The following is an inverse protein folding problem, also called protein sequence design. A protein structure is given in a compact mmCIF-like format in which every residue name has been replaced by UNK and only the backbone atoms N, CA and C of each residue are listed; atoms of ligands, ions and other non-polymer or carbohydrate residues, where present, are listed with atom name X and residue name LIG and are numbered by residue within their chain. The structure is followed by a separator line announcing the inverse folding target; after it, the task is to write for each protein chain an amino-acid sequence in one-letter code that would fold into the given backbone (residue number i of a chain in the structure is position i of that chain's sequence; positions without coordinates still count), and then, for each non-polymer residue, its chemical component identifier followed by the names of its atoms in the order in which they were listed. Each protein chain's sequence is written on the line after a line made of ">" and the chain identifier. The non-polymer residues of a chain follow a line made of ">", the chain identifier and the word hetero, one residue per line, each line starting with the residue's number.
data_IF_081640105709
#
_entry.id   IF_081640105709
#
_cell.length_a   1.000
_cell.length_b   1.000
_cell.length_c   1.000
_cell.angle_alpha   90.00
_cell.angle_beta   90.00
_cell.angle_gamma   90.00
#
_symmetry.space_group_name_H-M   'P 1'
#
loop_
_entity.id
_entity.type
_entity.pdbx_description
1 polymer ?
#
# COMPACT_ATOMS: atom_id res chain seq x y z
N UNK A 1 -6.78 5.23 25.43
CA UNK A 1 -8.22 5.03 25.28
C UNK A 1 -8.25 3.36 25.53
N UNK A 2 -9.31 3.47 25.72
CA UNK A 2 -10.01 1.51 25.49
C UNK A 2 -10.49 1.53 24.33
N UNK A 3 -10.68 0.15 24.02
CA UNK A 3 -11.49 -0.40 23.44
C UNK A 3 -12.01 -1.75 23.60
N UNK A 4 -13.24 -2.22 23.10
CA UNK A 4 -13.79 -3.46 23.11
C UNK A 4 -14.53 -3.91 21.90
N UNK A 5 -14.76 -4.87 21.63
CA UNK A 5 -15.28 -5.66 21.01
C UNK A 5 -15.96 -7.22 21.49
N UNK A 6 -17.19 -7.07 21.89
CA UNK A 6 -18.24 -8.04 22.75
C UNK A 6 -19.71 -7.78 22.66
N UNK A 7 -20.31 -8.75 23.35
CA UNK A 7 -21.79 -8.03 23.70
C UNK A 7 -21.72 -6.69 24.40
N UNK A 8 -23.25 -6.97 24.48
CA UNK A 8 -23.41 -5.37 25.71
C UNK A 8 -23.30 -5.52 26.87
N UNK A 9 -23.61 -7.11 27.07
CA UNK A 9 -23.02 -7.47 28.76
C UNK A 9 -21.82 -7.86 29.08
N UNK A 10 -20.98 -7.89 28.51
CA UNK A 10 -19.68 -7.86 28.32
C UNK A 10 -19.08 -7.00 28.60
N UNK A 11 -19.43 -5.49 27.79
CA UNK A 11 -18.84 -4.52 27.66
C UNK A 11 -18.96 -3.55 28.66
N UNK A 12 -19.90 -3.81 29.66
CA UNK A 12 -20.92 -3.28 31.50
C UNK A 12 -19.65 -4.09 32.07
N UNK A 13 -19.25 -5.04 32.00
CA UNK A 13 -18.57 -6.48 32.54
C UNK A 13 -17.36 -5.33 32.42
N UNK A 14 -16.63 -5.66 31.04
CA UNK A 14 -15.57 -5.22 31.15
C UNK A 14 -15.29 -3.24 31.78
N UNK A 15 -16.24 -2.59 31.71
CA UNK A 15 -16.28 -1.31 31.91
C UNK A 15 -15.87 -0.70 33.57
N UNK A 16 -16.91 -1.89 34.42
CA UNK A 16 -16.70 -1.65 35.78
C UNK A 16 -15.33 -2.57 36.34
N UNK A 17 -14.47 -3.63 35.56
CA UNK A 17 -13.28 -3.43 36.14
C UNK A 17 -12.22 -3.18 35.10
N UNK A 18 -12.19 -1.75 34.42
CA UNK A 18 -12.01 -0.51 33.94
C UNK A 18 -11.79 0.24 35.01
N UNK A 19 -13.17 0.16 35.71
CA UNK A 19 -13.34 1.89 36.58
C UNK A 19 -11.84 1.20 37.60
N UNK A 20 -11.60 0.22 38.28
CA UNK A 20 -10.43 -0.24 38.93
C UNK A 20 -8.88 0.37 38.96
N UNK A 21 -8.48 0.44 37.51
CA UNK A 21 -7.22 0.75 36.90
C UNK A 21 -7.08 1.90 36.96
N UNK A 22 -8.22 2.68 37.38
CA UNK A 22 -7.62 4.29 37.75
C UNK A 22 -7.53 4.90 36.95
N UNK A 23 -8.13 4.84 35.61
CA UNK A 23 -7.93 5.58 34.67
C UNK A 23 -8.88 6.30 34.49
N UNK A 24 -8.85 7.57 34.62
CA UNK A 24 -9.28 8.75 34.40
C UNK A 24 -9.85 8.68 33.43
N UNK A 25 -11.20 8.71 33.17
CA UNK A 25 -12.05 9.48 31.66
C UNK A 25 -11.33 10.82 31.44
N UNK A 26 -10.61 11.17 30.38
CA UNK A 26 -10.01 12.14 30.12
C UNK A 26 -10.93 13.12 30.01
N UNK A 27 -11.32 14.88 30.15
CA UNK A 27 -11.89 15.83 29.65
C UNK A 27 -12.34 15.90 28.27
N UNK A 28 -12.17 14.62 27.64
CA UNK A 28 -12.15 15.05 25.79
C UNK A 28 -10.97 16.52 25.84
N UNK A 29 -10.33 17.25 26.71
CA UNK A 29 -9.26 18.20 25.75
C UNK A 29 -8.60 17.09 25.16
N UNK A 30 -8.06 17.80 23.96
CA UNK A 30 -7.36 17.43 23.06
C UNK A 30 -6.04 17.06 23.49
N UNK A 31 -5.40 16.56 24.12
CA UNK A 31 -4.28 15.83 24.66
C UNK A 31 -3.01 16.26 23.04
N UNK A 32 -2.70 17.47 23.01
CA UNK A 32 -2.16 18.24 22.07
C UNK A 32 -1.68 17.24 20.95
N UNK A 33 -2.02 16.68 19.82
CA UNK A 33 -1.53 16.02 18.72
C UNK A 33 -0.02 16.73 18.41
N UNK A 34 0.59 16.12 19.57
CA UNK A 34 2.08 16.49 19.15
C UNK A 34 2.40 16.04 17.33
N UNK A 35 2.09 17.10 16.88
CA UNK A 35 2.78 16.66 15.08
C UNK A 35 3.70 15.88 15.12
N UNK A 36 3.77 14.68 14.82
CA UNK A 36 5.08 14.18 14.68
C UNK A 36 5.48 14.84 13.34
N UNK A 37 6.68 15.07 13.76
CA UNK A 37 7.56 15.87 12.12
C UNK A 37 8.33 14.48 11.58
N UNK A 38 7.89 14.13 10.66
CA UNK A 38 8.79 12.64 9.88
C UNK A 38 9.30 13.99 9.01
N UNK A 39 11.12 14.20 9.10
CA UNK A 39 12.23 14.95 8.37
C UNK A 39 11.58 14.12 7.23
N UNK A 40 11.61 14.79 6.07
CA UNK A 40 11.92 14.70 4.22
C UNK A 40 13.17 13.77 4.44
N UNK A 41 12.83 12.64 3.65
CA UNK A 41 14.24 11.71 3.21
C UNK A 41 15.49 12.85 2.63
N UNK A 42 16.51 12.16 2.98
CA UNK A 42 17.71 13.66 2.36
C UNK A 42 17.69 12.72 0.73
N UNK A 43 17.55 11.28 0.83
CA UNK A 43 17.96 10.86 -0.19
C UNK A 43 16.90 10.45 -0.93
N UNK A 44 16.65 10.23 -2.53
CA UNK A 44 15.33 9.87 -2.87
C UNK A 44 15.85 8.28 -3.42
N UNK A 45 17.08 8.33 -3.66
CA UNK A 45 17.43 6.75 -4.51
C UNK A 45 18.26 6.23 -3.35
N UNK A 46 18.16 5.28 -2.43
CA UNK A 46 18.93 4.76 -1.53
C UNK A 46 18.85 2.61 -1.72
N UNK A 47 20.12 2.40 -1.60
CA UNK A 47 20.21 1.00 -1.71
C UNK A 47 21.16 0.52 -0.30
N UNK A 48 20.68 -0.36 0.51
CA UNK A 48 21.17 -0.69 1.54
C UNK A 48 21.78 -2.60 1.07
N UNK A 49 22.69 -2.31 1.54
CA UNK A 49 23.89 -3.74 0.61
C UNK A 49 23.41 -5.00 1.87
N UNK A 50 22.95 -6.28 2.01
CA UNK A 50 22.69 -7.28 2.38
C UNK A 50 23.49 -8.23 2.08
N UNK A 51 23.42 -9.40 3.14
CA UNK A 51 24.11 -10.32 2.94
C UNK A 51 23.11 -11.36 2.01
N UNK A 52 23.20 -11.40 0.34
CA UNK A 52 21.76 -11.60 -0.64
C UNK A 52 22.67 -11.38 -2.05
N UNK A 53 22.05 -12.66 -2.77
CA UNK A 53 22.23 -12.82 -3.97
C UNK A 53 21.08 -12.16 -4.76
N UNK A 54 20.14 -11.13 -4.15
CA UNK A 54 18.70 -11.20 -4.82
C UNK A 54 18.64 -9.53 -4.12
N UNK A 55 17.87 -8.98 -4.33
CA UNK A 55 17.11 -7.85 -3.63
C UNK A 55 15.57 -7.52 -3.78
N UNK A 56 15.46 -6.36 -2.99
CA UNK A 56 13.74 -6.06 -2.39
C UNK A 56 13.57 -4.57 -3.20
N UNK A 57 12.77 -4.99 -4.17
CA UNK A 57 12.97 -2.54 -4.21
C UNK A 57 11.61 -2.32 -3.82
N UNK A 58 11.53 -1.52 -4.04
CA UNK A 58 10.20 -0.36 -3.37
C UNK A 58 10.21 0.78 -3.78
N UNK A 59 9.18 1.24 -4.68
CA UNK A 59 8.88 2.91 -4.95
C UNK A 59 7.73 3.45 -4.44
N UNK A 60 7.17 3.97 -3.63
CA UNK A 60 6.38 4.29 -2.79
C UNK A 60 6.42 6.00 -2.51
N UNK A 61 5.06 6.43 -2.22
CA UNK A 61 4.66 7.85 -2.17
C UNK A 61 3.19 8.04 -1.61
N UNK A 62 3.04 9.21 -0.87
CA UNK A 62 1.53 9.85 -0.48
C UNK A 62 1.31 10.16 -1.26
N UNK A 63 0.18 9.68 -2.51
CA UNK A 63 -0.45 10.37 -3.57
C UNK A 63 -0.92 11.63 -3.53
N UNK A 64 -1.47 12.19 -2.16
CA UNK A 64 -1.89 13.07 -1.66
C UNK A 64 -0.90 14.38 -2.00
N UNK A 65 0.33 14.18 -2.14
CA UNK A 65 1.70 15.21 -2.31
C UNK A 65 1.65 15.49 -3.62
N UNK A 66 0.78 14.58 -4.60
CA UNK A 66 0.84 14.76 -6.27
C UNK A 66 -0.53 15.11 -6.91
N UNK A 67 -1.14 15.66 -5.66
CA UNK A 67 -2.47 15.61 -5.94
C UNK A 67 -3.44 14.87 -6.41
N UNK A 68 -3.81 13.53 -6.26
CA UNK A 68 -4.14 12.57 -6.48
C UNK A 68 -4.73 11.96 -5.65
N UNK A 69 -6.35 12.05 -5.61
CA UNK A 69 -6.91 11.39 -4.58
C UNK A 69 -7.43 9.62 -5.24
N UNK A 70 -6.98 8.66 -4.21
CA UNK A 70 -7.50 7.28 -3.93
C UNK A 70 -8.32 6.77 -4.00
N UNK A 71 -9.24 6.46 -4.72
CA UNK A 71 -10.46 6.48 -4.56
C UNK A 71 -10.97 4.47 -4.62
N UNK A 72 -12.19 3.90 -5.15
CA UNK A 72 -12.01 2.31 -4.84
C UNK A 72 -11.82 2.08 -5.97
N UNK A 73 -11.60 2.54 -7.36
CA UNK A 73 -11.28 2.41 -8.61
C UNK A 73 -9.38 1.58 -8.35
N UNK A 74 -8.84 2.67 -7.58
CA UNK A 74 -7.60 2.16 -7.15
C UNK A 74 -7.08 0.65 -6.94
N UNK A 75 -8.18 0.48 -6.27
CA UNK A 75 -7.83 -1.21 -5.61
C UNK A 75 -8.35 -1.86 -6.90
N UNK A 76 -9.23 -1.63 -8.00
CA UNK A 76 -9.34 -2.41 -8.94
C UNK A 76 -7.91 -2.56 -9.14
N UNK A 77 -7.78 -0.78 -9.85
CA UNK A 77 -6.11 -1.07 -11.35
C UNK A 77 -5.29 -1.82 -10.01
N UNK A 78 -5.18 -1.51 -9.30
CA UNK A 78 -3.66 -2.39 -8.51
C UNK A 78 -3.66 -3.81 -8.37
N UNK A 79 -5.07 -4.27 -8.59
CA UNK A 79 -4.82 -5.60 -8.62
C UNK A 79 -4.81 -5.57 -10.00
N UNK A 80 -5.30 -5.32 -10.91
CA UNK A 80 -5.10 -5.22 -12.58
C UNK A 80 -3.06 -5.68 -13.25
N UNK A 81 -3.11 -4.06 -12.02
CA UNK A 81 -1.48 -3.56 -12.82
C UNK A 81 -0.87 -5.30 -11.93
N UNK A 82 -0.84 -5.62 -10.78
CA UNK A 82 -0.31 -6.59 -9.95
C UNK A 82 -0.38 -8.15 -10.48
N UNK A 83 -1.30 -8.53 -10.80
CA UNK A 83 -1.65 -9.69 -11.33
C UNK A 83 -1.73 -10.16 -12.95
N UNK A 84 -2.24 -8.84 -14.10
CA UNK A 84 -1.85 -9.22 -15.31
C UNK A 84 -0.49 -8.29 -16.12
N UNK A 85 -0.05 -7.46 -15.74
CA UNK A 85 0.87 -6.53 -15.87
C UNK A 85 2.03 -7.14 -15.54
N UNK A 86 2.38 -6.71 -13.59
CA UNK A 86 3.84 -6.70 -13.23
C UNK A 86 3.89 -8.27 -13.02
N UNK A 87 3.20 -9.25 -12.83
CA UNK A 87 3.54 -10.52 -12.55
C UNK A 87 3.96 -11.15 -13.71
N UNK A 88 3.40 -10.68 -15.28
CA UNK A 88 3.90 -11.42 -15.93
C UNK A 88 5.43 -10.86 -16.63
N UNK A 89 5.44 -9.14 -16.45
CA UNK A 89 7.07 -8.52 -16.96
C UNK A 89 8.06 -8.65 -15.88
N UNK A 90 7.79 -8.68 -13.98
CA UNK A 90 8.28 -8.63 -13.14
C UNK A 90 8.68 -10.25 -13.16
N UNK A 91 7.85 -10.95 -12.54
CA UNK A 91 8.04 -12.22 -12.07
C UNK A 91 8.38 -13.46 -13.03
N UNK A 92 7.56 -13.28 -14.45
CA UNK A 92 7.51 -14.65 -15.07
C UNK A 92 8.79 -14.39 -16.54
N UNK A 93 8.99 -13.19 -17.13
CA UNK A 93 10.01 -12.99 -17.64
C UNK A 93 11.15 -12.11 -16.74
N UNK A 94 11.26 -11.61 -15.76
CA UNK A 94 11.92 -11.19 -15.00
C UNK A 94 12.95 -12.13 -13.50
N UNK A 95 12.05 -12.78 -13.85
CA UNK A 95 12.44 -13.88 -12.44
C UNK A 95 12.47 -13.68 -11.47
N UNK A 96 12.22 -12.37 -10.66
CA UNK A 96 11.60 -12.14 -9.39
C UNK A 96 10.52 -13.16 -8.66
N UNK A 97 10.33 -13.57 -6.97
CA UNK A 97 9.25 -14.09 -6.97
C UNK A 97 8.56 -13.77 -6.66
N UNK A 98 8.42 -12.37 -6.23
CA UNK A 98 6.54 -11.79 -6.00
C UNK A 98 7.14 -10.22 -6.41
N UNK A 99 5.99 -9.24 -6.77
CA UNK A 99 6.32 -7.91 -7.28
C UNK A 99 4.53 -7.56 -7.42
N UNK A 100 4.47 -6.27 -6.81
CA UNK A 100 2.58 -5.83 -7.40
C UNK A 100 3.16 -4.24 -6.87
N UNK A 101 2.20 -3.86 -7.17
CA UNK A 101 1.54 -2.31 -6.60
C UNK A 101 0.31 -2.48 -5.76
N UNK A 102 0.71 -1.29 -4.70
CA UNK A 102 -0.47 -1.33 -3.85
C UNK A 102 -0.95 0.02 -4.33
N UNK A 103 -2.49 0.45 -3.84
CA UNK A 103 -2.88 1.74 -3.44
C UNK A 103 -3.71 1.24 -1.96
N UNK A 104 -3.18 1.20 -0.84
CA UNK A 104 -3.43 1.39 0.14
C UNK A 104 -4.12 2.55 0.68
N UNK A 105 -5.57 2.43 1.09
CA UNK A 105 -6.25 3.48 1.57
C UNK A 105 -5.32 4.86 0.63
N UNK A 106 -5.84 6.09 1.20
CA UNK A 106 -5.62 7.49 0.81
C UNK A 106 -4.21 8.03 0.89
N UNK A 107 -3.55 7.45 1.53
CA UNK A 107 -2.14 8.08 1.55
C UNK A 107 -1.19 7.27 1.82
N UNK A 108 -0.91 6.19 0.81
CA UNK A 108 0.25 5.12 0.27
C UNK A 108 -0.19 4.87 -1.00
N UNK A 109 0.77 4.80 -2.04
CA UNK A 109 1.01 4.15 -2.85
C UNK A 109 2.18 3.57 -3.37
N UNK A 110 2.49 1.73 -3.30
CA UNK A 110 3.74 1.58 -3.75
C UNK A 110 3.91 0.35 -4.98
N UNK A 111 4.71 0.53 -5.51
CA UNK A 111 5.68 -0.47 -5.99
C UNK A 111 6.35 -1.37 -5.58
N UNK A 112 6.44 -2.47 -5.94
CA UNK A 112 7.44 -3.41 -5.20
C UNK A 112 7.97 -4.84 -5.52
N UNK A 113 8.92 -5.20 -5.82
CA UNK A 113 9.49 -6.42 -5.98
C UNK A 113 10.09 -7.08 -4.76
N UNK A 114 9.99 -8.62 -4.74
CA UNK A 114 10.14 -9.25 -3.39
C UNK A 114 11.25 -10.71 -4.08
N UNK A 115 12.60 -10.49 -3.72
CA UNK A 115 13.31 -11.52 -4.60
C UNK A 115 13.80 -11.27 -5.60
N UNK A 116 13.93 -10.50 -5.81
CA UNK A 116 14.28 -9.97 -7.51
C UNK A 116 15.72 -10.15 -7.88
N UNK A 117 16.27 -10.70 -9.12
CA UNK A 117 17.93 -10.97 -9.40
C UNK A 117 18.04 -9.72 -9.82
N UNK A 118 17.24 -8.76 -10.27
CA UNK A 118 17.86 -7.34 -10.91
C UNK A 118 16.69 -6.21 -10.76
N UNK A 119 17.77 -5.37 -10.20
CA UNK A 119 17.00 -3.91 -9.74
C UNK A 119 16.56 -3.04 -11.05
N UNK A 120 17.41 -2.76 -11.71
CA UNK A 120 17.01 -1.95 -13.11
C UNK A 120 15.81 -2.57 -13.79
N UNK A 121 15.88 -3.46 -14.41
CA UNK A 121 15.00 -3.71 -15.49
C UNK A 121 13.22 -4.08 -14.86
N UNK A 122 13.42 -3.91 -13.08
CA UNK A 122 11.79 -4.31 -12.58
C UNK A 122 11.86 -2.78 -12.36
N UNK A 123 12.37 -1.82 -12.29
CA UNK A 123 12.39 -0.31 -12.12
C UNK A 123 11.38 0.14 -13.61
N UNK A 124 12.41 0.07 -14.73
CA UNK A 124 11.96 0.02 -15.94
C UNK A 124 10.22 -0.38 -16.37
N UNK A 125 10.33 -1.28 -15.65
CA UNK A 125 8.96 -1.77 -15.88
C UNK A 125 7.82 -0.72 -14.89
N UNK A 126 7.95 -1.31 -13.82
CA UNK A 126 7.58 -0.12 -12.97
C UNK A 126 6.72 1.53 -13.59
N UNK A 127 8.00 2.03 -14.07
CA UNK A 127 7.57 3.19 -14.87
C UNK A 127 6.36 2.84 -16.12
N UNK A 128 6.90 2.05 -16.33
CA UNK A 128 5.62 1.46 -18.23
C UNK A 128 4.34 0.95 -17.48
N UNK A 129 4.16 0.99 -15.95
CA UNK A 129 2.94 0.17 -15.13
C UNK A 129 1.35 1.40 -15.64
N UNK A 130 1.75 2.57 -15.60
CA UNK A 130 0.86 3.51 -16.04
C UNK A 130 0.51 3.92 -17.59
N UNK A 131 1.68 3.77 -18.57
CA UNK A 131 1.53 3.22 -20.17
C UNK A 131 0.27 2.08 -20.27
N UNK A 132 0.92 0.55 -19.91
CA UNK A 132 -0.08 -0.09 -20.11
C UNK A 132 -1.25 -0.10 -19.15
N UNK A 133 -1.74 0.30 -18.11
CA UNK A 133 -3.00 0.30 -17.43
C UNK A 133 -3.47 1.67 -18.60
N UNK A 134 -2.98 2.88 -19.13
CA UNK A 134 -3.90 3.43 -20.10
C UNK A 134 -4.44 2.74 -21.31
N UNK A 135 -4.07 1.66 -21.60
CA UNK A 135 -4.37 0.57 -22.87
C UNK A 135 -4.92 -0.20 -22.47
N UNK A 136 -5.61 -0.52 -21.03
CA UNK A 136 -6.01 -1.61 -20.42
C UNK A 136 -7.30 -2.10 -20.88
N UNK A 137 -7.35 -2.89 -21.80
CA UNK A 137 -8.38 -3.56 -22.61
C UNK A 137 -9.11 -4.76 -22.03
N UNK A 138 -9.67 -5.18 -20.66
CA UNK A 138 -9.68 -6.83 -20.02
C UNK A 138 -11.42 -7.18 -21.13
N UNK A 139 -11.24 -8.22 -21.31
CA UNK A 139 -12.79 -8.48 -21.28
C UNK A 139 -13.71 -8.57 -20.35
N UNK A 140 -15.10 -8.96 -20.44
CA UNK A 140 -15.48 -8.93 -19.36
C UNK A 140 -15.54 -9.59 -18.41
N UNK A 141 -15.39 -10.58 -18.17
CA UNK A 141 -15.12 -11.91 -17.14
C UNK A 141 -13.73 -10.85 -16.34
N UNK A 142 -12.73 -11.11 -17.23
CA UNK A 142 -11.26 -10.44 -16.60
C UNK A 142 -11.06 -9.78 -15.41
N UNK A 143 -12.29 -8.64 -16.14
CA UNK A 143 -12.72 -7.48 -15.34
C UNK A 143 -13.80 -7.53 -14.18
N UNK A 144 -14.42 -8.27 -13.97
CA UNK A 144 -15.35 -8.74 -13.08
C UNK A 144 -14.44 -9.49 -11.96
N UNK A 145 -13.79 -10.53 -12.83
CA UNK A 145 -12.62 -11.32 -11.88
C UNK A 145 -11.41 -10.43 -10.81
N UNK A 146 -11.64 -9.27 -11.49
CA UNK A 146 -10.45 -8.51 -10.46
C UNK A 146 -11.42 -7.49 -9.71
N UNK A 147 -12.75 -6.93 -10.03
CA UNK A 147 -13.22 -6.30 -8.68
C UNK A 147 -14.14 -7.62 -8.09
N UNK A 148 -14.20 -8.93 -8.18
CA UNK A 148 -14.79 -9.05 -6.70
C UNK A 148 -13.36 -10.00 -6.49
N UNK A 149 -12.11 -10.24 -6.54
CA UNK A 149 -10.85 -9.94 -5.80
C UNK A 149 -10.81 -9.11 -5.04
N UNK A 150 -10.82 -7.72 -5.32
CA UNK A 150 -10.87 -7.09 -4.43
C UNK A 150 -12.18 -6.99 -3.13
N UNK A 151 -13.05 -7.22 -4.08
CA UNK A 151 -14.23 -6.97 -2.91
C UNK A 151 -14.20 -8.09 -1.89
N UNK A 152 -14.03 -9.73 -2.16
CA UNK A 152 -13.79 -10.56 -1.41
C UNK A 152 -12.91 -10.18 -0.62
N UNK A 153 -11.30 -9.79 -0.63
CA UNK A 153 -10.52 -9.36 0.04
C UNK A 153 -11.16 -8.10 1.34
N UNK A 154 -11.90 -7.08 0.71
CA UNK A 154 -12.39 -6.53 1.41
C UNK A 154 -13.35 -7.35 2.76
N UNK A 155 -14.50 -8.21 2.28
CA UNK A 155 -15.54 -8.71 3.08
C UNK A 155 -15.15 -9.71 3.41
N UNK A 156 -13.98 -10.05 3.68
CA UNK A 156 -13.53 -11.57 4.15
C UNK A 156 -14.00 -11.30 5.92
N UNK A 157 -13.92 -12.63 6.72
CA UNK A 157 -14.71 -12.45 7.79
C UNK A 157 -13.27 -12.08 8.60
N UNK A 158 -13.92 -11.43 9.67
CA UNK A 158 -12.47 -10.57 10.52
C UNK A 158 -13.07 -11.36 11.88
N UNK A 159 -11.57 -11.63 12.64
CA UNK A 159 -11.86 -12.05 14.36
C UNK A 159 -12.05 -11.00 14.90
N UNK A 160 -12.71 -11.25 15.85
CA UNK A 160 -13.39 -10.19 16.35
C UNK A 160 -11.52 -8.81 17.23
N UNK A 161 -11.00 -9.58 18.04
CA UNK A 161 -9.25 -8.72 17.82
C UNK A 161 -8.81 -7.82 16.81
N UNK A 162 -9.17 -8.55 15.73
CA UNK A 162 -8.58 -7.98 14.50
C UNK A 162 -9.75 -6.68 14.05
N UNK A 163 -10.99 -6.59 14.37
CA UNK A 163 -11.74 -5.38 13.94
C UNK A 163 -11.60 -4.58 14.71
N UNK A 164 -11.64 -4.74 16.52
CA UNK A 164 -10.79 -3.95 17.27
C UNK A 164 -9.53 -2.92 16.90
N UNK A 165 -8.44 -3.90 16.19
CA UNK A 165 -7.24 -2.83 15.89
C UNK A 165 -7.75 -2.18 14.53
N UNK A 166 -8.58 -3.37 13.97
CA UNK A 166 -8.87 -1.78 12.96
C UNK A 166 -9.83 -0.78 13.31
N UNK A 167 -11.07 -1.08 14.06
CA UNK A 167 -11.76 0.50 14.38
C UNK A 167 -10.50 1.25 15.32
N UNK A 168 -9.39 0.81 16.12
CA UNK A 168 -8.56 1.27 16.31
C UNK A 168 -7.58 2.53 15.70
N UNK A 169 -7.18 1.55 14.81
CA UNK A 169 -6.52 2.58 13.40
C UNK A 169 -6.97 3.58 13.09
N UNK A 170 -8.33 3.17 12.49
CA UNK A 170 -9.20 4.06 11.79
C UNK A 170 -9.32 5.83 12.57
N UNK A 171 -9.49 4.89 14.09
CA UNK A 171 -9.86 6.23 14.73
C UNK A 171 -8.72 7.18 15.23
N UNK A 172 -7.61 6.45 15.68
CA UNK A 172 -6.48 7.06 15.73
C UNK A 172 -5.42 8.09 14.54
N UNK A 173 -5.96 7.27 13.41
CA UNK A 173 -5.15 7.88 12.06
C UNK A 173 -6.33 9.31 11.76
N UNK A 174 -7.67 9.40 12.31
CA UNK A 174 -8.67 10.35 11.96
C UNK A 174 -9.80 9.91 10.97
N UNK A 175 -9.76 8.66 10.48
CA UNK A 175 -10.04 8.16 9.15
C UNK A 175 -12.08 8.19 9.63
N UNK A 176 -12.71 8.71 8.37
CA UNK A 176 -13.99 8.28 8.60
C UNK A 176 -14.25 7.02 8.48
N UNK A 177 -14.65 7.01 9.61
CA UNK A 177 -15.46 5.49 9.98
C UNK A 177 -16.15 4.84 8.74
N UNK A 178 -16.99 5.96 7.23
CA UNK A 178 -18.09 5.46 6.60
C UNK A 178 -16.53 5.09 4.99
N UNK A 179 -16.03 5.84 5.52
CA UNK A 179 -14.91 5.58 3.93
C UNK A 179 -14.69 4.28 3.33
N UNK A 180 -14.70 2.84 4.29
CA UNK A 180 -14.79 1.45 3.81
C UNK A 180 -15.70 1.36 2.78
N UNK A 181 -17.12 1.94 3.46
CA UNK A 181 -18.19 1.09 2.46
C UNK A 181 -18.44 1.96 0.96
N UNK A 182 -18.08 3.31 1.52
CA UNK A 182 -18.11 4.27 0.44
C UNK A 182 -16.62 3.60 -0.62
N UNK A 183 -15.69 3.27 -0.82
CA UNK A 183 -14.43 2.51 -1.15
C UNK A 183 -15.24 1.29 -1.56
N UNK A 184 -16.21 0.40 -0.98
CA UNK A 184 -16.21 -0.66 -1.09
C UNK A 184 -17.87 -0.48 -2.85
N UNK A 185 -17.99 0.77 -2.13
CA UNK A 185 -19.16 0.69 -3.33
C UNK A 185 -18.48 1.37 -4.88
N UNK A 186 -17.29 2.17 -4.67
CA UNK A 186 -16.31 2.78 -5.79
C UNK A 186 -15.74 1.51 -5.91
N UNK A 187 -15.31 0.12 -5.90
CA UNK A 187 -14.56 -0.92 -6.46
C UNK A 187 -15.85 -1.71 -7.02
N UNK A 188 -17.24 -1.88 -6.62
CA UNK A 188 -17.93 -2.16 -7.63
C UNK A 188 -18.80 -1.17 -8.97
N UNK A 189 -18.61 -0.01 -8.54
CA UNK A 189 -18.67 0.79 -9.49
C UNK A 189 -18.02 1.04 -10.44
N UNK A 190 -16.61 0.17 -10.25
CA UNK A 190 -15.64 0.48 -11.27
C UNK A 190 -15.65 0.35 -12.96
N UNK A 191 -15.07 1.01 -13.85
CA UNK A 191 -15.15 0.94 -15.35
C UNK A 191 -14.19 0.61 -16.00
N UNK A 192 -13.70 -0.14 -16.81
CA UNK A 192 -12.18 -0.32 -17.19
C UNK A 192 -11.82 1.39 -17.89
N UNK A 193 -12.87 2.17 -17.97
CA UNK A 193 -12.80 3.56 -18.88
C UNK A 193 -12.04 4.31 -17.75
N UNK A 194 -12.49 3.91 -16.04
CA UNK A 194 -12.12 4.34 -15.58
C UNK A 194 -10.90 4.30 -14.91
N UNK A 195 -10.52 2.64 -14.89
CA UNK A 195 -9.07 2.35 -14.43
C UNK A 195 -7.74 2.72 -15.72
N UNK A 196 -8.36 3.32 -17.23
CA UNK A 196 -7.42 3.79 -18.26
C UNK A 196 -7.11 5.08 -17.97
N UNK A 197 -8.14 6.09 -17.20
CA UNK A 197 -8.09 7.00 -17.01
C UNK A 197 -7.30 7.61 -15.66
N UNK A 198 -6.55 6.46 -14.88
CA UNK A 198 -5.62 6.51 -14.10
C UNK A 198 -4.14 6.44 -14.64
N UNK A 199 -4.22 6.18 -15.77
CA UNK A 199 -2.41 5.37 -16.20
C UNK A 199 -1.97 6.82 -16.19
N UNK A 200 -2.21 8.12 -16.28
CA UNK A 200 -1.53 8.93 -16.52
C UNK A 200 -0.91 9.00 -14.49
N UNK A 201 -1.87 9.08 -14.03
CA UNK A 201 -1.77 9.10 -12.20
C UNK A 201 -0.52 8.28 -12.11
N UNK A 202 -0.71 6.83 -12.00
CA UNK A 202 0.50 5.72 -11.85
C UNK A 202 1.35 6.10 -12.67
N UNK A 203 1.93 7.12 -13.56
CA UNK A 203 2.59 7.28 -14.02
C UNK A 203 3.61 8.43 -13.36
N UNK A 204 2.85 9.10 -12.78
CA UNK A 204 3.57 10.35 -11.86
C UNK A 204 3.64 9.16 -11.02
N UNK A 205 3.26 8.93 -10.38
CA UNK A 205 3.27 7.63 -8.93
C UNK A 205 4.69 7.27 -9.36
N UNK A 206 4.91 6.41 -10.23
CA UNK A 206 6.12 5.50 -10.77
C UNK A 206 7.65 6.94 -10.96
N UNK A 207 7.19 7.98 -11.80
CA UNK A 207 8.12 8.86 -11.43
C UNK A 207 9.20 9.73 -10.20
N UNK A 208 7.46 9.95 -9.38
CA UNK A 208 8.06 10.96 -8.49
C UNK A 208 8.26 9.84 -7.19
N UNK A 209 8.35 8.77 -7.29
CA UNK A 209 8.11 8.01 -6.14
C UNK A 209 9.70 7.61 -5.76
N UNK A 210 10.30 7.90 -4.83
CA UNK A 210 11.67 7.50 -4.49
C UNK A 210 11.79 6.08 -4.04
N UNK A 211 12.76 5.75 -4.16
CA UNK A 211 12.90 4.31 -4.44
C UNK A 211 14.71 3.93 -3.91
N UNK A 212 13.98 2.38 -2.92
CA UNK A 212 14.61 1.89 -2.08
C UNK A 212 14.88 0.65 -2.25
N UNK A 213 15.87 0.04 -2.25
CA UNK A 213 16.30 -1.21 -2.38
C UNK A 213 17.20 -1.90 -1.39
N UNK A 214 16.86 -2.97 -1.04
CA UNK A 214 17.88 -3.89 -0.32
C UNK A 214 18.07 -5.56 -1.00
N UNK A 215 20.02 -5.28 -0.92
CA UNK A 215 20.04 -6.48 -1.94
C UNK A 215 21.56 -6.86 -1.62
N UNK A 216 21.82 -7.87 -2.32
CA UNK A 216 23.38 -8.02 -2.30
C UNK A 216 24.46 -6.88 -2.92
N UNK A 217 25.32 -6.82 -2.34
CA UNK A 217 26.56 -5.58 -3.31
C UNK A 217 26.46 -6.11 -4.26
N UNK A 218 26.73 -7.50 -5.54
CA UNK A 218 27.14 -7.49 -6.62
C UNK A 218 25.67 -7.10 -7.71
N UNK A 219 24.38 -7.48 -6.93
CA UNK A 219 22.91 -7.09 -7.54
C UNK A 219 23.02 -5.47 -7.53
N UNK A 220 23.19 -4.77 -6.43
CA UNK A 220 23.14 -3.26 -6.45
C UNK A 220 23.76 -2.46 -7.22
N UNK A 221 25.31 -3.28 -7.20
CA UNK A 221 26.41 -2.44 -7.95
C UNK A 221 26.47 -2.99 -9.65
N UNK A 222 25.33 -3.84 -10.00
CA UNK A 222 25.06 -4.02 -11.28
C UNK A 222 24.12 -2.75 -11.98
N UNK A 223 23.43 -2.54 -10.91
CA UNK A 223 22.56 -1.52 -11.49
C UNK A 223 22.68 0.49 -11.67
N UNK A 224 22.29 1.18 -12.85
CA UNK A 224 22.68 2.41 -13.22
C UNK A 224 21.76 3.43 -12.48
N UNK A 225 21.24 2.91 -11.87
CA UNK A 225 20.07 3.82 -11.05
C UNK A 225 20.73 4.98 -10.19
N UNK A 226 21.98 5.15 -9.85
CA UNK A 226 22.69 5.75 -9.22
C UNK A 226 21.94 6.16 -8.08
N UNK A 227 22.41 5.00 -7.12
CA UNK A 227 21.41 4.88 -5.48
C UNK A 227 22.60 5.23 -4.82
N UNK A 228 22.48 6.22 -3.61
CA UNK A 228 23.31 5.82 -2.58
C UNK A 228 23.25 4.78 -1.82
N UNK A 229 24.82 4.34 -2.01
CA UNK A 229 24.71 2.92 -1.35
C UNK A 229 25.19 3.16 -0.32
N UNK A 230 24.15 2.19 0.87
CA UNK A 230 25.04 1.90 2.73
C UNK A 230 25.28 0.76 2.85
N UNK A 231 26.22 0.44 3.05
CA UNK A 231 26.92 -0.75 3.63
C UNK A 231 26.37 -1.22 4.81
N UNK A 232 25.35 -2.10 5.42
CA UNK A 232 25.04 -2.82 6.38
C UNK A 232 25.74 -3.65 6.73
N UNK A 233 26.91 -3.75 6.39
CA UNK A 233 27.64 -5.34 7.01
C UNK A 233 29.28 -4.48 7.28
N UNK A 234 29.19 -3.23 7.05
CA UNK A 234 30.45 -2.82 7.51
C UNK A 234 31.93 -3.31 6.75
#
# INVERSE_FOLDING_TARGET
>A
MASFTGSDEDFDAYWDAAGDLGLDAGDGADAGRNALVVPEPRDRHEAFVIPSDICFAARACDPRRLGIDVTGAWAVAANALSYDYLWNEIRVKGGAYGCGFRAAGERQTAFYTYRDPAVDPSIERMERAGEWLGSFEPDEAAFEGFIVSCVSGMDAPVKPYALTKRRNTTYLAGLDPHAREERRTQMLAATPGELRSLGADVTRIAAESPTCVFGGRDVIAKSNAGFNVVDLLG
#
